data_IF_318308946061
#
_entry.id   IF_318308946061
#
_cell.length_a   1.000
_cell.length_b   1.000
_cell.length_c   1.000
_cell.angle_alpha   90.00
_cell.angle_beta   90.00
_cell.angle_gamma   90.00
#
_symmetry.space_group_name_H-M   'P 1'
#
loop_
_entity.id
_entity.type
_entity.pdbx_description
1 polymer ?
#
# COMPACT_ATOMS: atom_id res chain seq x y z
N UNK A 1 24.82 24.88 -13.12
CA UNK A 1 23.92 26.14 -12.31
C UNK A 1 22.40 26.36 -12.88
N UNK A 2 21.78 25.65 -13.65
CA UNK A 2 20.34 26.13 -13.98
C UNK A 2 19.44 24.82 -14.03
N UNK A 3 19.61 24.02 -13.46
CA UNK A 3 18.34 22.75 -12.68
C UNK A 3 17.85 23.16 -11.55
N UNK A 4 18.08 23.84 -10.97
CA UNK A 4 17.51 24.36 -9.32
C UNK A 4 16.59 25.07 -9.50
N UNK A 5 16.47 26.39 -11.23
CA UNK A 5 15.43 27.38 -10.59
C UNK A 5 14.30 26.22 -11.14
N UNK A 6 14.16 25.66 -12.02
CA UNK A 6 13.28 24.82 -12.77
C UNK A 6 12.10 23.82 -11.86
N UNK A 7 12.96 23.72 -10.91
CA UNK A 7 11.95 22.54 -9.83
C UNK A 7 11.38 23.75 -9.04
N UNK A 8 12.00 25.12 -8.62
CA UNK A 8 10.98 25.79 -7.59
C UNK A 8 10.17 26.61 -8.18
N UNK A 9 10.10 26.85 -9.46
CA UNK A 9 8.89 27.10 -10.22
C UNK A 9 7.63 26.64 -10.65
N UNK A 10 8.23 24.76 -10.70
CA UNK A 10 6.87 24.26 -10.89
C UNK A 10 6.84 24.03 -9.65
N UNK A 11 6.77 23.92 -8.66
CA UNK A 11 6.50 23.59 -6.92
C UNK A 11 5.39 24.69 -6.94
N UNK A 12 5.78 25.88 -7.30
CA UNK A 12 5.31 27.45 -6.81
C UNK A 12 3.90 27.38 -8.00
N UNK A 13 4.16 27.07 -9.25
CA UNK A 13 2.74 27.10 -9.72
C UNK A 13 2.01 25.93 -9.85
N UNK A 14 2.12 24.80 -9.13
CA UNK A 14 1.51 23.45 -8.48
C UNK A 14 0.69 24.12 -7.25
N UNK A 15 1.57 25.08 -6.39
CA UNK A 15 0.48 25.44 -5.17
C UNK A 15 -0.20 26.54 -5.36
N UNK A 16 -0.20 27.64 -6.37
CA UNK A 16 -0.97 28.43 -7.02
C UNK A 16 -2.18 27.52 -7.85
N UNK A 17 -2.01 26.91 -8.31
CA UNK A 17 -3.26 26.05 -9.07
C UNK A 17 -4.14 25.45 -8.08
N UNK A 18 -3.60 25.06 -6.94
CA UNK A 18 -4.00 24.52 -5.76
C UNK A 18 -5.22 25.68 -4.98
N UNK A 19 -4.90 26.46 -4.80
CA UNK A 19 -5.01 27.77 -3.98
C UNK A 19 -6.69 28.23 -4.64
N UNK A 20 -6.41 28.08 -5.92
CA UNK A 20 -7.46 28.74 -7.28
C UNK A 20 -8.76 27.31 -6.79
N UNK A 21 -8.88 26.08 -6.43
CA UNK A 21 -9.62 25.23 -6.29
C UNK A 21 -10.43 25.71 -5.03
N UNK A 22 -9.94 26.45 -4.26
CA UNK A 22 -10.41 26.54 -2.58
C UNK A 22 -11.06 27.16 -3.20
N UNK A 23 -11.06 28.50 -3.99
CA UNK A 23 -12.28 29.83 -3.95
C UNK A 23 -13.74 29.43 -4.49
N UNK A 24 -14.16 28.55 -5.13
CA UNK A 24 -15.51 28.40 -5.31
C UNK A 24 -16.01 27.03 -4.93
N UNK A 25 -16.11 27.15 -3.80
CA UNK A 25 -17.11 26.13 -2.42
C UNK A 25 -17.86 26.77 -2.10
N UNK A 26 -18.98 27.29 -2.30
CA UNK A 26 -20.28 27.88 -2.32
C UNK A 26 -21.27 26.97 -2.16
N UNK A 27 -21.70 26.51 -0.67
CA UNK A 27 -22.93 26.14 0.05
C UNK A 27 -23.87 25.02 -0.43
N UNK A 28 -23.11 24.40 -0.15
CA UNK A 28 -24.31 22.50 0.33
C UNK A 28 -22.77 22.14 1.32
N UNK A 29 -23.74 21.96 2.72
CA UNK A 29 -23.12 21.90 3.93
C UNK A 29 -22.81 20.25 3.50
N UNK A 30 -21.77 20.00 3.22
CA UNK A 30 -21.18 18.07 3.04
C UNK A 30 -20.63 17.79 4.66
N UNK A 31 -21.26 16.19 5.26
CA UNK A 31 -20.79 16.01 6.45
C UNK A 31 -18.99 16.44 6.24
N UNK A 32 -18.98 16.68 7.69
CA UNK A 32 -17.43 17.25 7.72
C UNK A 32 -16.59 15.67 7.95
N UNK A 33 -16.82 15.04 8.76
CA UNK A 33 -16.35 13.87 9.22
C UNK A 33 -17.11 12.30 8.50
N UNK A 34 -16.27 11.16 8.20
CA UNK A 34 -16.49 10.17 7.81
C UNK A 34 -15.69 9.02 8.10
N UNK A 35 -16.27 7.78 8.68
CA UNK A 35 -15.75 6.45 9.05
C UNK A 35 -15.99 5.28 8.50
N UNK A 36 -15.47 4.82 7.64
CA UNK A 36 -15.65 4.07 6.95
C UNK A 36 -14.94 2.63 7.06
N UNK A 37 -15.22 1.48 6.75
CA UNK A 37 -14.99 -0.03 6.67
C UNK A 37 -14.86 -0.09 5.21
N UNK A 38 -13.85 -1.40 4.97
CA UNK A 38 -13.79 -2.25 3.53
C UNK A 38 -13.21 -3.20 3.18
N UNK A 39 -12.91 -3.80 1.76
CA UNK A 39 -12.54 -4.81 1.61
C UNK A 39 -11.18 -4.23 0.68
N UNK A 40 -10.04 -4.52 0.80
CA UNK A 40 -9.18 -4.54 -0.16
C UNK A 40 -8.11 -5.79 -0.68
N UNK A 41 -7.71 -5.34 -1.26
CA UNK A 41 -6.73 -5.95 -2.06
C UNK A 41 -5.65 -5.52 -2.85
N UNK A 42 -4.51 -6.29 -2.31
CA UNK A 42 -3.01 -5.97 -3.20
C UNK A 42 -2.64 -6.91 -4.18
N UNK A 43 -2.37 -6.52 -5.54
CA UNK A 43 -1.78 -7.14 -6.25
C UNK A 43 0.26 -7.14 -5.10
N UNK A 44 1.20 -8.21 -5.24
CA UNK A 44 2.18 -8.01 -5.25
C UNK A 44 2.69 -8.07 -6.57
N UNK A 45 2.92 -8.06 -7.10
CA UNK A 45 4.37 -8.64 -8.35
C UNK A 45 5.53 -9.40 -7.61
N UNK A 46 5.36 -10.94 -8.43
CA UNK A 46 6.22 -11.98 -8.15
C UNK A 46 6.62 -12.47 -9.49
N UNK A 47 8.33 -13.23 -9.93
CA UNK A 47 8.67 -13.35 -11.10
C UNK A 47 8.07 -14.03 -11.37
N UNK A 48 6.75 -15.43 -11.11
CA UNK A 48 6.58 -16.14 -11.54
C UNK A 48 4.47 -15.89 -12.00
N UNK A 49 4.06 -15.57 -10.91
CA UNK A 49 2.85 -15.44 -10.59
C UNK A 49 2.93 -14.52 -9.55
N UNK A 50 1.77 -13.28 -10.17
CA UNK A 50 1.36 -12.04 -8.94
C UNK A 50 0.53 -12.29 -8.48
N UNK A 51 0.22 -12.37 -7.57
CA UNK A 51 -0.52 -13.09 -5.91
C UNK A 51 -1.07 -11.57 -5.30
N UNK A 52 -2.16 -12.21 -5.56
CA UNK A 52 -3.30 -11.12 -4.80
C UNK A 52 -3.76 -11.75 -3.30
N UNK A 53 -3.34 -10.32 -2.32
CA UNK A 53 -3.81 -10.70 -1.45
C UNK A 53 -4.70 -9.67 -0.96
N UNK A 54 -5.88 -10.71 -0.27
CA UNK A 54 -7.17 -9.75 0.15
C UNK A 54 -6.81 -9.08 1.84
N UNK A 55 -7.61 -8.18 1.97
CA UNK A 55 -7.25 -7.62 3.23
C UNK A 55 -8.81 -7.13 3.53
N UNK A 56 -8.91 -6.25 5.12
CA UNK A 56 -9.56 -5.14 5.68
C UNK A 56 -9.32 -4.04 5.85
N UNK A 57 -9.77 -3.01 6.00
CA UNK A 57 -9.43 -1.66 6.89
C UNK A 57 -10.68 -0.70 7.28
N UNK A 58 -9.51 0.45 8.01
CA UNK A 58 -10.90 1.67 8.11
C UNK A 58 -10.63 2.61 7.81
N UNK A 59 -11.03 3.51 7.26
CA UNK A 59 -10.99 5.00 6.88
C UNK A 59 -11.86 5.71 7.71
N UNK A 60 -10.49 6.92 8.11
CA UNK A 60 -11.40 8.53 8.18
C UNK A 60 -10.91 9.39 7.41
N UNK A 61 -12.02 10.56 7.40
CA UNK A 61 -11.67 11.34 6.37
C UNK A 61 -12.63 12.46 6.68
N UNK A 62 -11.70 13.49 6.44
CA UNK A 62 -12.20 14.57 7.09
C UNK A 62 -12.61 15.81 5.29
N UNK A 63 -13.59 15.89 5.40
CA UNK A 63 -14.42 16.98 4.20
C UNK A 63 -13.43 18.15 4.55
N UNK A 64 -12.57 18.85 3.89
CA UNK A 64 -11.95 20.25 4.01
C UNK A 64 -13.48 21.19 2.97
N UNK A 65 -13.82 20.97 1.89
CA UNK A 65 -14.70 21.30 0.82
C UNK A 65 -15.47 19.75 0.34
N UNK A 66 -16.57 20.12 -0.92
CA UNK A 66 -16.80 19.66 -1.40
C UNK A 66 -15.79 18.71 -2.64
N UNK A 67 -14.88 19.46 -2.78
CA UNK A 67 -13.85 18.94 -3.93
C UNK A 67 -12.75 18.31 -3.28
N UNK A 68 -12.09 18.54 -1.38
CA UNK A 68 -10.78 18.21 -1.42
C UNK A 68 -11.23 17.33 0.28
N UNK A 69 -10.80 16.69 0.32
CA UNK A 69 -10.79 16.10 1.49
C UNK A 69 -9.23 15.53 2.07
N UNK A 70 -9.05 15.07 2.96
CA UNK A 70 -7.85 14.22 3.98
C UNK A 70 -8.09 13.14 4.32
N UNK A 71 -7.57 12.08 4.15
CA UNK A 71 -8.26 11.10 4.71
C UNK A 71 -6.92 10.18 5.29
N UNK A 72 -7.06 9.33 6.04
CA UNK A 72 -6.25 8.46 7.16
C UNK A 72 -6.80 7.03 6.76
N UNK A 73 -5.87 6.30 6.55
CA UNK A 73 -6.94 4.60 5.84
C UNK A 73 -5.46 3.65 6.55
N UNK A 74 -6.31 2.83 7.45
CA UNK A 74 -4.89 1.56 7.98
C UNK A 74 -5.68 0.04 6.86
N UNK A 75 -5.22 -0.67 6.65
CA UNK A 75 -5.23 -1.87 6.53
C UNK A 75 -4.19 -2.76 6.26
N UNK A 76 -5.31 -4.47 6.84
CA UNK A 76 -4.13 -5.34 7.22
C UNK A 76 -4.96 -6.69 6.38
N UNK A 77 -3.98 -7.49 5.69
CA UNK A 77 -3.72 -8.11 5.27
C UNK A 77 -3.22 -9.61 5.64
N UNK A 78 -4.14 -9.99 6.47
CA UNK A 78 -4.02 -11.81 7.02
C UNK A 78 -3.28 -12.29 5.70
N UNK A 79 -1.74 -12.90 5.89
CA UNK A 79 -1.48 -14.30 5.13
C UNK A 79 -1.68 -15.24 5.72
N UNK A 80 -2.25 -15.86 5.06
CA UNK A 80 -3.01 -17.30 5.40
C UNK A 80 -2.54 -17.94 4.10
N UNK A 81 -1.63 -18.49 3.57
CA UNK A 81 -1.42 -19.53 2.32
C UNK A 81 -1.20 -20.75 2.90
N UNK A 82 -2.54 -21.13 3.32
CA UNK A 82 -3.12 -22.41 3.54
C UNK A 82 -3.23 -23.07 1.91
N UNK A 83 -3.31 -22.54 0.66
CA UNK A 83 -3.10 -23.36 -0.50
C UNK A 83 -1.67 -23.26 -1.16
N UNK A 84 -1.01 -22.32 -0.94
CA UNK A 84 0.17 -22.53 -1.68
C UNK A 84 1.00 -24.26 -1.69
N UNK A 85 0.58 -24.64 -2.48
CA UNK A 85 0.77 -26.10 -2.36
C UNK A 85 2.45 -26.66 -3.14
N UNK A 86 2.64 -27.31 -2.92
CA UNK A 86 3.77 -28.32 -3.21
C UNK A 86 5.46 -27.86 -3.60
N UNK A 87 5.58 -26.68 -3.40
CA UNK A 87 7.11 -26.22 -3.83
C UNK A 87 7.49 -26.48 -2.23
N UNK A 88 8.94 -26.94 -2.49
CA UNK A 88 9.87 -27.08 -1.21
C UNK A 88 10.41 -25.86 -0.52
N UNK A 89 10.03 -24.54 -1.25
CA UNK A 89 10.08 -23.01 -0.90
C UNK A 89 8.81 -22.41 -0.10
N UNK A 90 8.38 -23.31 0.70
CA UNK A 90 7.28 -22.38 1.69
C UNK A 90 7.62 -20.66 2.18
N UNK A 91 7.27 -19.94 0.87
CA UNK A 91 7.54 -18.56 1.53
C UNK A 91 6.41 -18.46 2.83
N UNK A 92 6.26 -18.61 3.83
CA UNK A 92 5.82 -17.90 4.80
C UNK A 92 5.51 -16.47 5.53
N UNK A 93 5.45 -15.48 4.15
CA UNK A 93 5.51 -14.61 4.39
C UNK A 93 4.82 -13.86 5.43
N UNK A 94 4.95 -12.98 6.56
CA UNK A 94 3.67 -12.78 7.67
C UNK A 94 2.89 -11.89 7.19
N UNK A 95 2.01 -11.21 7.68
CA UNK A 95 0.75 -10.33 7.63
C UNK A 95 1.68 -9.10 7.13
N UNK A 96 0.54 -8.63 6.28
CA UNK A 96 0.72 -7.24 6.12
C UNK A 96 0.09 -6.51 6.63
N UNK A 97 0.45 -5.13 7.12
CA UNK A 97 0.05 -3.78 8.26
C UNK A 97 -0.04 -2.68 7.02
N UNK A 98 -0.41 -1.42 6.50
CA UNK A 98 -0.20 -0.19 5.77
C UNK A 98 -1.65 0.72 6.52
N UNK A 99 -0.73 1.77 6.70
CA UNK A 99 -0.79 2.98 7.34
C UNK A 99 -0.71 4.15 6.15
N UNK A 100 -1.74 4.54 5.85
CA UNK A 100 -1.91 6.00 4.72
C UNK A 100 -2.68 6.83 5.28
N UNK A 101 -1.76 8.00 4.96
CA UNK A 101 -2.24 9.58 4.71
C UNK A 101 -2.23 9.91 4.07
N UNK A 102 -3.00 11.20 3.38
CA UNK A 102 -3.38 12.15 2.54
C UNK A 102 -4.54 12.50 1.89
N UNK A 103 -4.27 12.88 0.82
CA UNK A 103 -5.41 13.61 0.11
C UNK A 103 -6.32 13.05 -0.56
N UNK A 104 -7.54 13.52 -1.07
CA UNK A 104 -8.35 13.13 -1.97
C UNK A 104 -9.44 14.22 -2.44
N UNK A 105 -9.06 14.35 -3.94
CA UNK A 105 -9.46 15.81 -4.95
C UNK A 105 -10.29 15.26 -5.93
N UNK A 106 -11.37 15.80 -5.82
CA UNK A 106 -12.07 15.52 -6.99
C UNK A 106 -13.55 16.74 -7.49
N UNK A 107 -14.54 15.66 -7.83
CA UNK A 107 -16.10 16.23 -8.16
C UNK A 107 -17.07 15.51 -7.13
N UNK A 108 -17.76 16.01 -6.41
CA UNK A 108 -19.00 15.36 -5.98
C UNK A 108 -20.19 15.88 -6.53
N UNK A 109 -21.09 15.01 -6.88
CA UNK A 109 -22.35 15.18 -7.58
C UNK A 109 -23.81 14.94 -6.74
N UNK A 110 -25.01 15.48 -6.55
CA UNK A 110 -26.07 14.28 -5.82
C UNK A 110 -25.90 13.37 -4.83
N UNK A 111 -25.77 12.18 -5.98
CA UNK A 111 -25.59 10.93 -6.01
C UNK A 111 -24.79 9.76 -5.74
N UNK A 112 -23.32 10.67 -6.58
CA UNK A 112 -22.07 10.14 -6.96
C UNK A 112 -21.24 11.21 -6.91
N UNK A 113 -19.50 10.55 -6.68
CA UNK A 113 -18.68 11.18 -6.82
C UNK A 113 -17.80 10.97 -7.35
N UNK A 114 -16.72 11.61 -8.23
CA UNK A 114 -15.08 11.05 -8.53
C UNK A 114 -14.44 11.82 -8.21
N UNK A 115 -12.79 11.18 -7.59
CA UNK A 115 -11.84 11.77 -7.01
C UNK A 115 -10.50 11.31 -7.39
N UNK A 116 -9.55 11.58 -7.12
CA UNK A 116 -7.81 11.52 -7.33
C UNK A 116 -7.86 10.93 -6.27
N UNK A 117 -6.44 10.60 -5.39
CA UNK A 117 -6.20 10.11 -3.90
C UNK A 117 -4.65 10.55 -4.50
N UNK A 118 -4.32 10.81 -3.74
CA UNK A 118 -2.57 10.66 -3.46
C UNK A 118 -2.57 10.69 -1.46
N UNK A 119 -2.17 9.28 -1.29
CA UNK A 119 -2.26 8.54 -0.09
C UNK A 119 -0.43 8.64 0.37
N UNK A 120 0.36 8.95 0.80
CA UNK A 120 2.07 8.63 1.62
C UNK A 120 1.74 7.88 2.70
N UNK A 121 2.46 6.89 3.44
CA UNK A 121 2.58 5.99 4.40
C UNK A 121 3.28 4.85 3.98
N UNK A 122 3.03 3.80 4.98
CA UNK A 122 3.90 3.05 5.36
C UNK A 122 3.62 1.68 5.17
N UNK A 123 4.39 0.31 4.67
CA UNK A 123 3.88 -0.27 4.66
C UNK A 123 4.62 -1.45 6.17
N UNK A 124 4.44 -2.31 6.35
CA UNK A 124 5.10 -3.05 7.52
C UNK A 124 4.59 -4.75 7.36
N UNK A 125 5.56 -5.42 6.52
CA UNK A 125 5.63 -6.70 7.02
C UNK A 125 5.56 -7.46 8.40
N UNK A 126 4.99 -8.29 8.30
CA UNK A 126 5.56 -8.73 9.83
C UNK A 126 6.31 -10.35 9.74
N UNK A 127 7.35 -10.91 10.77
CA UNK A 127 8.10 -11.57 10.42
C UNK A 127 7.51 -12.84 10.11
N UNK A 128 8.44 -13.61 8.99
CA UNK A 128 7.96 -14.62 8.45
C UNK A 128 9.09 -15.96 8.62
N UNK A 129 8.22 -17.17 8.65
CA UNK A 129 9.55 -18.15 8.83
C UNK A 129 9.42 -19.09 7.03
N UNK A 130 10.42 -18.82 7.05
CA UNK A 130 10.85 -19.68 5.08
C UNK A 130 11.54 -20.76 5.58
N UNK A 131 11.24 -22.22 5.48
CA UNK A 131 11.49 -23.57 5.47
C UNK A 131 12.62 -23.94 4.51
N UNK A 132 13.68 -23.47 4.20
CA UNK A 132 14.53 -24.13 3.19
C UNK A 132 15.17 -25.64 3.47
N UNK A 133 13.97 -26.55 2.67
CA UNK A 133 14.68 -28.13 3.07
C UNK A 133 15.56 -28.49 1.95
N UNK A 134 16.62 -28.91 2.87
CA UNK A 134 17.61 -29.34 2.34
C UNK A 134 17.60 -30.84 2.45
N UNK A 135 16.85 -31.58 1.36
CA UNK A 135 17.17 -33.30 0.92
C UNK A 135 17.50 -33.90 1.66
N UNK A 136 16.83 -34.98 2.23
CA UNK A 136 17.37 -36.60 2.27
C UNK A 136 17.68 -37.20 3.70
N UNK A 137 18.39 -35.82 4.56
CA UNK A 137 18.66 -36.35 5.80
C UNK A 137 18.51 -35.38 7.39
N UNK A 138 16.92 -34.78 6.34
CA UNK A 138 16.53 -34.70 7.76
C UNK A 138 16.83 -32.85 9.08
N UNK A 139 17.81 -32.65 8.27
CA UNK A 139 17.85 -31.15 8.71
C UNK A 139 16.72 -30.32 7.84
N UNK A 140 16.20 -29.50 8.70
CA UNK A 140 15.57 -28.12 8.36
C UNK A 140 16.15 -26.96 8.55
N UNK A 141 16.36 -26.23 7.80
CA UNK A 141 17.13 -25.19 7.69
C UNK A 141 15.97 -23.85 7.63
N UNK A 142 15.62 -23.05 8.96
CA UNK A 142 14.83 -22.09 8.47
C UNK A 142 15.25 -20.53 8.77
N UNK A 143 15.02 -19.85 7.51
CA UNK A 143 15.07 -18.43 7.71
C UNK A 143 14.06 -17.72 8.47
N UNK A 144 14.89 -17.25 9.37
CA UNK A 144 13.68 -16.30 10.05
C UNK A 144 13.82 -14.77 9.42
N UNK A 145 12.15 -14.56 8.43
CA UNK A 145 12.73 -12.99 8.33
C UNK A 145 12.06 -12.14 9.67
N UNK A 146 12.87 -11.22 9.99
CA UNK A 146 12.41 -10.29 10.45
C UNK A 146 11.57 -8.99 9.98
N UNK A 147 10.63 -8.65 10.98
CA UNK A 147 10.03 -7.69 10.61
C UNK A 147 10.24 -6.15 9.69
N UNK A 148 9.78 -6.09 9.06
CA UNK A 148 10.12 -4.69 7.82
C UNK A 148 9.08 -3.77 7.24
N UNK A 149 9.22 -2.22 7.45
CA UNK A 149 8.89 -1.51 7.22
C UNK A 149 9.45 -0.55 5.99
N UNK A 150 8.57 -0.37 5.23
CA UNK A 150 8.77 0.31 3.91
C UNK A 150 7.90 1.88 3.74
N UNK A 151 8.60 2.55 3.34
CA UNK A 151 7.76 3.84 2.37
C UNK A 151 6.83 3.48 1.80
N UNK A 152 5.39 4.15 1.25
CA UNK A 152 4.61 4.21 0.39
C UNK A 152 4.12 5.16 0.12
N UNK A 153 3.47 4.79 -0.99
CA UNK A 153 2.94 6.11 -1.86
C UNK A 153 1.44 5.57 -2.46
N UNK A 154 0.09 5.45 -2.54
CA UNK A 154 -0.94 5.40 -2.99
C UNK A 154 -1.53 6.18 -3.76
N UNK A 155 -1.65 5.91 -5.55
CA UNK A 155 -1.89 6.75 -6.24
C UNK A 155 -3.02 6.01 -6.70
N UNK A 156 -4.54 7.21 -7.06
CA UNK A 156 -5.53 6.16 -8.04
C UNK A 156 -6.91 6.85 -7.81
N UNK A 157 -7.68 6.25 -8.52
CA UNK A 157 -9.24 7.14 -8.12
C UNK A 157 -10.26 6.42 -7.20
N UNK A 158 -11.18 7.05 -7.04
CA UNK A 158 -12.08 6.96 -6.06
C UNK A 158 -13.44 7.07 -6.33
N UNK A 159 -14.50 6.01 -6.94
CA UNK A 159 -15.51 6.19 -7.01
C UNK A 159 -16.46 6.33 -5.91
N UNK A 160 -17.58 7.18 -4.91
CA UNK A 160 -18.39 7.38 -3.99
C UNK A 160 -19.77 7.09 -4.81
N UNK A 161 -20.71 6.37 -4.33
CA UNK A 161 -22.47 6.68 -3.81
C UNK A 161 -22.62 7.04 -3.00
N UNK A 162 -23.88 7.73 -3.07
CA UNK A 162 -24.45 8.40 -1.89
C UNK A 162 -25.85 8.08 -1.68
N UNK A 163 -25.98 7.02 -1.10
CA UNK A 163 -27.96 6.03 -1.40
C UNK A 163 -28.20 6.89 -0.23
N UNK A 164 -27.88 7.52 1.12
CA UNK A 164 -28.74 8.43 2.14
C UNK A 164 -27.25 10.11 2.16
N UNK A 165 -28.05 10.65 2.72
CA UNK A 165 -26.75 11.49 3.39
C UNK A 165 -26.34 11.26 4.63
N UNK A 166 -26.28 9.95 5.25
CA UNK A 166 -25.23 9.45 6.44
C UNK A 166 -24.39 8.23 5.51
N UNK A 167 -25.04 7.76 4.33
CA UNK A 167 -24.28 6.39 3.96
C UNK A 167 -23.44 6.64 2.76
N UNK A 168 -22.21 6.31 2.59
CA UNK A 168 -21.67 6.37 1.30
C UNK A 168 -21.18 4.98 1.00
N UNK A 169 -21.33 4.58 0.35
CA UNK A 169 -20.42 3.18 -0.35
C UNK A 169 -19.49 3.43 -1.78
N UNK A 170 -18.19 2.63 -1.41
CA UNK A 170 -16.99 3.57 -2.17
C UNK A 170 -16.29 2.49 -3.06
N UNK A 171 -15.62 2.41 -3.79
CA UNK A 171 -15.08 2.01 -5.09
C UNK A 171 -13.50 2.81 -4.70
N UNK A 172 -12.20 2.16 -4.77
CA UNK A 172 -11.24 2.56 -4.96
C UNK A 172 -10.48 1.58 -5.76
N UNK A 173 -9.46 2.25 -6.77
CA UNK A 173 -8.77 1.25 -7.85
C UNK A 173 -7.34 2.52 -7.76
N UNK A 174 -6.14 1.58 -7.80
CA UNK A 174 -4.99 2.31 -7.82
C UNK A 174 -3.72 2.23 -7.42
N UNK A 175 -2.34 2.49 -7.57
CA UNK A 175 -1.55 1.51 -7.57
C UNK A 175 -0.50 2.13 -6.06
N UNK A 176 -0.19 0.73 -5.36
CA UNK A 176 0.84 1.74 -4.49
C UNK A 176 2.34 0.85 -4.72
N UNK A 177 3.01 2.50 -4.55
CA UNK A 177 4.40 2.23 -4.28
C UNK A 177 5.24 1.76 -3.48
N UNK A 178 5.55 0.64 -3.27
CA UNK A 178 6.58 0.69 -1.80
C UNK A 178 7.96 0.52 -2.47
N UNK A 179 8.61 1.48 -1.72
CA UNK A 179 10.28 1.67 -1.97
C UNK A 179 10.95 0.49 -1.14
N UNK A 180 11.55 -0.30 -1.62
CA UNK A 180 11.92 -1.57 -0.65
C UNK A 180 13.92 -0.66 -0.65
N UNK A 181 14.35 -0.67 0.43
CA UNK A 181 15.69 0.09 0.77
C UNK A 181 16.48 -0.95 0.24
N UNK A 182 18.24 -1.00 0.27
CA UNK A 182 18.83 -1.20 -0.25
C UNK A 182 19.28 -2.34 1.76
N UNK A 183 19.41 -3.93 1.29
CA UNK A 183 19.64 -4.85 1.95
C UNK A 183 21.03 -5.60 1.68
N UNK A 184 21.39 -5.73 2.86
CA UNK A 184 22.63 -6.98 3.14
C UNK A 184 22.02 -8.48 3.66
N UNK A 185 21.90 -9.14 2.85
CA UNK A 185 21.43 -10.77 3.55
C UNK A 185 22.75 -11.49 3.49
N UNK A 186 22.91 -12.36 4.46
CA UNK A 186 23.85 -13.07 4.78
C UNK A 186 22.69 -14.62 4.04
N UNK A 187 23.25 -15.14 2.87
CA UNK A 187 23.43 -16.57 2.30
C UNK A 187 24.13 -17.80 3.28
N UNK A 188 23.82 -18.48 3.66
CA UNK A 188 24.52 -20.00 4.34
C UNK A 188 24.39 -20.72 2.72
N UNK A 189 25.73 -20.73 2.16
CA UNK A 189 26.05 -21.61 1.36
C UNK A 189 26.59 -22.95 1.62
N UNK A 190 27.17 -23.71 1.44
CA UNK A 190 27.72 -24.89 1.56
C UNK A 190 29.53 -24.95 0.25
N UNK A 191 30.33 -24.92 0.98
CA UNK A 191 31.79 -24.95 -0.20
C UNK A 191 32.10 -26.45 -0.57
N UNK A 192 31.54 -26.64 -1.93
CA UNK A 192 31.98 -27.58 -2.75
C UNK A 192 32.77 -28.59 -2.33
N UNK A 193 33.92 -27.98 -2.04
CA UNK A 193 34.80 -29.10 -1.75
C UNK A 193 35.34 -29.79 -0.53
N UNK A 194 34.88 -28.90 0.49
CA UNK A 194 34.63 -29.34 2.29
C UNK A 194 33.45 -29.47 2.88
N UNK A 195 31.88 -29.22 2.05
CA UNK A 195 31.00 -28.86 2.21
C UNK A 195 30.86 -28.26 3.92
N UNK A 196 32.08 -27.31 4.13
CA UNK A 196 31.61 -26.87 5.19
C UNK A 196 30.59 -25.56 4.97
N UNK A 197 29.37 -25.27 5.86
CA UNK A 197 28.91 -24.02 6.12
C UNK A 197 29.59 -22.61 5.92
N UNK A 198 28.84 -21.85 5.14
CA UNK A 198 30.09 -20.78 4.09
C UNK A 198 29.19 -19.84 3.95
N UNK A 199 28.56 -18.38 4.94
CA UNK A 199 27.86 -17.10 4.74
C UNK A 199 28.67 -16.81 3.61
N UNK A 200 27.45 -16.17 2.51
CA UNK A 200 27.41 -15.44 1.33
C UNK A 200 26.97 -14.27 2.18
N UNK A 201 27.70 -12.97 1.84
CA UNK A 201 26.60 -11.71 1.73
C UNK A 201 26.18 -10.98 0.52
N UNK A 202 25.01 -11.02 0.59
CA UNK A 202 24.03 -10.92 -0.77
C UNK A 202 23.67 -9.93 -0.81
N UNK A 203 23.84 -8.52 -1.93
CA UNK A 203 23.54 -7.50 -1.22
C UNK A 203 21.95 -6.76 -2.06
N UNK A 204 21.08 -6.77 -2.17
CA UNK A 204 19.81 -6.34 -2.20
C UNK A 204 19.52 -4.98 -2.79
N UNK A 205 20.01 -4.29 -4.05
CA UNK A 205 19.64 -3.01 -4.22
C UNK A 205 18.23 -2.62 -4.26
N UNK A 206 17.88 -1.31 -3.76
CA UNK A 206 16.83 -0.60 -3.35
C UNK A 206 16.20 -0.16 -4.76
N UNK A 207 14.78 -0.39 -4.77
CA UNK A 207 14.14 -0.93 -5.51
C UNK A 207 12.42 -0.13 -5.29
N UNK A 208 11.44 0.21 -6.35
CA UNK A 208 10.44 0.72 -5.78
C UNK A 208 9.37 -0.36 -7.09
N UNK A 209 8.41 -0.60 -6.52
CA UNK A 209 7.82 -2.11 -6.67
C UNK A 209 6.45 -1.33 -6.92
N UNK A 210 5.76 -1.86 -7.79
CA UNK A 210 4.44 -0.82 -8.31
C UNK A 210 3.12 -2.35 -7.85
N UNK A 211 2.29 -2.06 -7.13
CA UNK A 211 1.67 -2.98 -6.48
C UNK A 211 -0.30 -2.53 -6.24
N UNK A 212 -0.92 -3.06 -7.70
CA UNK A 212 -1.93 -3.27 -7.63
C UNK A 212 -3.36 -3.28 -6.70
N UNK A 213 -4.07 -1.89 -6.20
CA UNK A 213 -4.59 -2.05 -5.01
C UNK A 213 -6.19 -1.99 -5.14
N UNK A 214 -7.25 -2.45 -5.14
CA UNK A 214 -8.62 -2.18 -5.38
C UNK A 214 -9.23 -2.48 -3.76
N UNK A 215 -10.18 -1.44 -3.76
CA UNK A 215 -10.98 -1.42 -2.18
C UNK A 215 -12.57 -1.48 -2.23
N UNK A 216 -13.19 -1.75 -1.59
CA UNK A 216 -14.90 -1.72 -1.96
C UNK A 216 -15.25 -1.48 -0.15
N UNK A 217 -15.88 -0.72 -0.30
CA UNK A 217 -16.70 -0.58 1.32
C UNK A 217 -17.94 0.25 1.37
N UNK A 218 -18.52 0.92 2.59
CA UNK A 218 -19.20 1.60 3.27
C UNK A 218 -18.64 2.46 4.26
N UNK A 219 -19.22 3.49 4.43
CA UNK A 219 -18.82 4.90 5.45
C UNK A 219 -20.25 5.72 5.84
N UNK A 220 -19.91 5.75 7.04
CA UNK A 220 -21.32 6.55 7.47
C UNK A 220 -20.45 8.08 7.75
N UNK A 221 -21.21 9.15 7.82
CA UNK A 221 -21.06 10.45 7.38
C UNK A 221 -21.49 11.38 8.50
N UNK A 222 -20.95 12.25 9.01
CA UNK A 222 -22.01 13.22 9.96
C UNK A 222 -20.93 14.58 10.48
#
# INVERSE_FOLDING_TARGET
MKTKKLSTTLIAVLCLSLSSLIAKAQTEEVPKFEVGVHFTSITKPSFDNGHTEPGFGGRLTYNLNRSVALEAVGNFFPHSCRFCGGNVFGDNSGNITQGLFGVKAGKRFQKWGIFGKARPGVVSFSEGDSRVGLSDTGDDFFIVQSRRTHFAVDLGGVLEFYPSKRIVTRFEAGDTLIHYGQRQTNFLSFDPTTFAPVLIPLTTRSETRHNFQFSAGVGWRF
#
